data_IF_050697217045
#
_entry.id   IF_050697217045
#
_cell.length_a   1.000
_cell.length_b   1.000
_cell.length_c   1.000
_cell.angle_alpha   90.00
_cell.angle_beta   90.00
_cell.angle_gamma   90.00
#
_symmetry.space_group_name_H-M   'P 1'
#
loop_
_entity.id
_entity.type
_entity.pdbx_description
1 polymer ?
#
# COMPACT_ATOMS: atom_id res chain seq x y z
N UNK A 1 -1.22 8.98 15.38
CA UNK A 1 -0.81 7.95 14.95
C UNK A 1 0.19 8.24 13.65
N UNK A 2 1.25 7.36 13.11
CA UNK A 2 2.05 8.02 11.83
C UNK A 2 0.99 7.34 10.70
N UNK A 3 1.03 7.87 9.25
CA UNK A 3 0.03 7.29 8.52
C UNK A 3 0.46 6.14 7.95
N UNK A 4 2.09 5.52 7.81
CA UNK A 4 2.31 4.08 7.85
C UNK A 4 1.93 3.30 8.77
N UNK A 5 1.82 3.56 10.06
CA UNK A 5 1.22 2.70 11.41
C UNK A 5 -0.43 2.32 11.18
N UNK A 6 -0.73 3.90 10.23
CA UNK A 6 -2.44 3.68 10.27
C UNK A 6 -2.44 2.09 9.01
N UNK A 7 -1.80 2.41 8.04
CA UNK A 7 -1.44 1.64 6.81
C UNK A 7 -1.38 0.61 7.68
N UNK A 8 -0.28 -0.10 8.17
CA UNK A 8 -0.08 -1.77 8.59
C UNK A 8 -1.21 -1.92 9.59
N UNK A 9 -1.99 -1.38 10.45
CA UNK A 9 -3.35 -1.86 11.20
C UNK A 9 -3.77 -2.01 10.41
N UNK A 10 -4.99 -1.22 9.24
CA UNK A 10 -5.84 -1.42 8.73
C UNK A 10 -5.51 -2.72 7.36
N UNK A 11 -4.48 -2.69 6.72
CA UNK A 11 -4.03 -4.30 6.22
C UNK A 11 -4.51 -5.10 6.92
N UNK A 12 -3.11 -5.46 8.37
CA UNK A 12 -3.72 -6.69 9.21
C UNK A 12 -5.23 -6.26 9.32
N UNK A 13 -6.54 -5.62 9.97
CA UNK A 13 -7.16 -5.79 10.04
C UNK A 13 -8.40 -6.19 8.98
N UNK A 14 -7.76 -6.63 7.44
CA UNK A 14 -8.55 -7.46 6.65
C UNK A 14 -8.23 -8.43 6.18
N UNK A 15 -7.12 -9.15 7.08
CA UNK A 15 -7.18 -10.47 7.66
C UNK A 15 -8.08 -11.46 7.73
N UNK A 16 -9.37 -10.48 8.83
CA UNK A 16 -10.59 -11.58 8.65
C UNK A 16 -11.25 -11.71 7.78
N UNK A 17 -10.97 -11.67 6.70
CA UNK A 17 -11.87 -11.68 5.09
C UNK A 17 -10.87 -13.21 4.21
N UNK A 18 -9.74 -13.25 4.91
CA UNK A 18 -8.56 -13.74 4.27
C UNK A 18 -8.97 -15.21 3.56
N UNK A 19 -8.81 -15.67 2.58
CA UNK A 19 -9.84 -16.78 1.77
C UNK A 19 -8.61 -18.15 2.30
N UNK A 20 -7.48 -17.22 1.93
CA UNK A 20 -6.04 -18.42 2.39
C UNK A 20 -6.39 -18.79 3.59
N UNK A 21 -6.61 -18.10 4.83
CA UNK A 21 -6.36 -18.54 5.87
C UNK A 21 -7.81 -19.63 5.86
N UNK A 22 -8.95 -19.35 5.73
CA UNK A 22 -10.33 -19.76 5.86
C UNK A 22 -10.25 -21.32 5.01
N UNK A 23 -9.64 -21.78 3.59
CA UNK A 23 -8.64 -22.44 3.06
C UNK A 23 -7.63 -23.74 3.67
N UNK A 24 -7.08 -23.22 4.34
CA UNK A 24 -5.82 -23.61 5.07
C UNK A 24 -6.48 -24.39 6.41
N UNK A 25 -6.99 -23.72 6.95
CA UNK A 25 -8.03 -24.27 8.15
C UNK A 25 -9.36 -25.26 7.70
N UNK A 26 -9.76 -25.38 6.74
CA UNK A 26 -10.61 -26.17 5.64
C UNK A 26 -9.73 -27.52 5.24
N UNK A 27 -8.32 -27.60 5.56
CA UNK A 27 -7.39 -28.72 5.17
C UNK A 27 -7.35 -28.76 2.97
N UNK A 28 -7.34 -27.42 2.45
CA UNK A 28 -6.88 -27.46 1.47
C UNK A 28 -5.51 -28.47 0.94
N UNK A 29 -5.47 -28.61 -0.17
CA UNK A 29 -4.35 -29.80 -0.69
C UNK A 29 -3.09 -28.05 -0.97
N UNK A 30 -1.99 -28.75 -0.42
CA UNK A 30 -0.73 -28.09 -0.68
C UNK A 30 -0.90 -27.64 -2.29
N UNK A 31 -0.80 -28.30 -3.09
CA UNK A 31 -0.99 -27.92 -4.83
C UNK A 31 -2.40 -26.82 -4.74
N UNK A 32 -2.82 -26.40 -4.35
CA UNK A 32 -3.76 -25.99 -4.26
C UNK A 32 -3.89 -24.92 -3.83
N UNK A 33 -2.70 -24.39 -2.63
CA UNK A 33 -2.38 -23.58 -1.99
C UNK A 33 -2.65 -21.56 -2.64
N UNK A 34 -1.97 -21.94 -3.71
CA UNK A 34 -2.09 -21.00 -4.66
C UNK A 34 -3.32 -20.11 -5.22
N UNK A 35 -4.74 -20.85 -4.66
CA UNK A 35 -5.81 -20.08 -5.08
C UNK A 35 -6.62 -19.27 -4.58
N UNK A 36 -6.30 -19.93 -3.33
CA UNK A 36 -6.71 -19.36 -2.58
C UNK A 36 -5.92 -18.07 -2.00
N UNK A 37 -4.59 -18.03 -2.18
CA UNK A 37 -3.48 -16.94 -1.80
C UNK A 37 -3.67 -16.07 -2.94
N UNK A 38 -3.96 -16.24 -4.26
CA UNK A 38 -4.72 -15.33 -5.75
C UNK A 38 -5.62 -14.50 -5.35
N UNK A 39 -6.57 -14.60 -4.77
CA UNK A 39 -7.64 -14.03 -4.62
C UNK A 39 -7.75 -13.61 -3.66
N UNK A 40 -6.58 -13.70 -2.50
CA UNK A 40 -6.07 -12.84 -1.55
C UNK A 40 -5.69 -11.40 -2.03
N UNK A 41 -4.50 -11.89 -2.69
CA UNK A 41 -3.42 -11.12 -3.23
C UNK A 41 -4.56 -10.08 -3.90
N UNK A 42 -4.99 -10.38 -4.99
CA UNK A 42 -6.09 -9.27 -5.48
C UNK A 42 -7.01 -8.56 -5.00
N UNK A 43 -7.38 -9.48 -3.94
CA UNK A 43 -8.47 -8.14 -3.16
C UNK A 43 -7.74 -7.31 -2.09
N UNK A 44 -6.20 -7.52 -1.88
CA UNK A 44 -5.43 -6.62 -0.82
C UNK A 44 -4.61 -5.79 -2.42
N UNK A 45 -4.49 -5.83 -3.86
CA UNK A 45 -3.99 -5.01 -4.32
C UNK A 45 -5.24 -4.00 -4.77
N UNK A 46 -6.94 -4.65 -4.30
CA UNK A 46 -7.50 -3.91 -4.63
C UNK A 46 -7.93 -2.55 -3.56
N UNK A 47 -8.05 -3.56 -2.00
CA UNK A 47 -8.26 -2.34 -1.37
C UNK A 47 -7.01 -1.61 -0.59
N UNK A 48 -5.28 -1.64 -1.29
CA UNK A 48 -4.50 -0.62 -1.21
C UNK A 48 -4.51 0.97 -1.58
N UNK A 49 -5.20 0.94 -2.46
CA UNK A 49 -5.71 2.51 -2.86
C UNK A 49 -6.58 3.43 -2.23
N UNK A 50 -7.67 2.32 -1.79
CA UNK A 50 -8.93 2.92 -0.98
C UNK A 50 -8.33 3.20 0.49
N UNK A 51 -7.61 1.94 1.17
CA UNK A 51 -7.08 2.65 2.48
C UNK A 51 -5.88 3.71 2.57
N UNK A 52 -4.99 3.89 1.58
CA UNK A 52 -4.28 5.14 1.89
C UNK A 52 -5.03 6.66 1.34
N UNK A 53 -5.90 6.32 0.79
CA UNK A 53 -6.71 7.57 0.20
C UNK A 53 -7.42 7.76 1.58
N UNK A 54 -8.29 6.82 2.11
CA UNK A 54 -8.60 7.16 3.57
C UNK A 54 -8.06 7.42 4.02
N UNK A 55 -6.49 7.03 4.76
CA UNK A 55 -5.69 7.54 5.63
C UNK A 55 -4.99 9.02 5.30
N UNK A 56 -5.04 9.27 3.98
CA UNK A 56 -4.80 10.60 3.65
C UNK A 56 -5.82 11.61 4.03
N UNK A 57 -6.97 11.31 3.80
CA UNK A 57 -7.83 12.20 3.62
C UNK A 57 -8.56 12.59 5.35
N UNK A 58 -7.95 11.45 6.47
CA UNK A 58 -8.53 11.23 7.48
C UNK A 58 -7.25 12.47 7.73
N UNK A 59 -6.28 12.21 7.80
CA UNK A 59 -4.98 12.95 8.67
C UNK A 59 -5.27 14.34 7.97
N UNK A 60 -4.84 15.05 6.36
CA UNK A 60 -4.97 16.01 5.84
C UNK A 60 -5.81 16.87 5.49
N UNK A 61 -6.78 16.27 5.28
CA UNK A 61 -8.45 16.68 4.76
C UNK A 61 -9.65 16.69 6.07
N UNK A 62 -9.06 16.90 7.20
CA UNK A 62 -10.03 17.02 8.20
C UNK A 62 -10.85 16.28 8.80
N UNK A 63 -10.60 15.17 8.37
CA UNK A 63 -11.42 13.95 9.43
C UNK A 63 -12.52 13.25 8.28
N UNK A 64 -12.65 13.60 7.08
CA UNK A 64 -13.88 13.20 5.94
C UNK A 64 -14.66 12.43 6.15
N UNK A 65 -15.65 12.11 6.78
CA UNK A 65 -16.44 10.92 6.92
C UNK A 65 -16.39 9.67 5.96
N UNK A 66 -16.41 10.03 5.13
CA UNK A 66 -16.28 9.39 4.17
C UNK A 66 -15.26 9.82 2.33
N UNK A 67 -15.07 8.68 1.65
CA UNK A 67 -13.92 8.74 0.68
C UNK A 67 -15.20 8.56 -0.77
N UNK A 68 -14.96 9.44 -1.67
CA UNK A 68 -15.50 8.86 -2.65
C UNK A 68 -15.39 7.36 -3.14
N UNK A 69 -16.62 7.10 -4.17
CA UNK A 69 -17.04 5.49 -4.43
C UNK A 69 -15.82 4.99 -5.48
N UNK A 70 -16.07 3.85 -5.65
CA UNK A 70 -14.59 3.31 -6.64
C UNK A 70 -15.93 3.40 -7.47
N UNK A 71 -15.21 3.88 -8.98
CA UNK A 71 -15.58 3.33 -10.24
C UNK A 71 -15.14 2.71 -11.12
N UNK A 72 -16.43 1.22 -11.31
CA UNK A 72 -15.92 0.46 -12.21
C UNK A 72 -14.90 0.43 -13.41
N UNK A 73 -15.17 1.28 -13.76
CA UNK A 73 -14.77 1.61 -15.33
C UNK A 73 -13.82 2.53 -15.33
N UNK A 74 -12.75 2.77 -13.95
CA UNK A 74 -11.88 3.61 -14.32
C UNK A 74 -10.40 2.63 -13.47
N UNK A 75 -9.22 3.35 -13.84
CA UNK A 75 -8.35 2.72 -13.24
C UNK A 75 -8.12 2.76 -11.79
N UNK A 76 -6.96 2.49 -11.04
CA UNK A 76 -6.63 2.58 -10.03
C UNK A 76 -6.27 4.06 -9.43
N UNK A 77 -5.50 4.32 -10.52
CA UNK A 77 -4.38 5.63 -9.99
C UNK A 77 -5.83 6.86 -10.35
N UNK A 78 -7.14 6.98 -11.12
CA UNK A 78 -7.86 7.40 -11.03
C UNK A 78 -8.61 7.82 -10.16
N UNK A 79 -9.30 6.27 -9.17
CA UNK A 79 -9.79 6.38 -8.35
C UNK A 79 -9.49 6.77 -7.06
N UNK A 80 -7.97 6.76 -7.05
CA UNK A 80 -7.40 6.90 -6.08
C UNK A 80 -7.02 8.91 -5.82
N UNK A 81 -6.80 9.23 -7.20
CA UNK A 81 -6.78 10.76 -7.46
C UNK A 81 -8.32 11.56 -7.05
N UNK A 82 -9.21 10.76 -7.04
CA UNK A 82 -10.22 11.22 -7.10
C UNK A 82 -10.83 11.14 -5.53
N UNK A 83 -10.46 10.00 -4.96
CA UNK A 83 -10.09 10.05 -3.52
C UNK A 83 -9.83 11.13 -2.56
N UNK A 84 -8.49 10.99 -2.88
CA UNK A 84 -7.41 12.32 -2.06
C UNK A 84 -8.38 13.47 -2.83
N UNK A 85 -8.94 14.06 -3.48
CA UNK A 85 -9.92 15.03 -3.83
C UNK A 85 -8.72 16.18 -5.03
N UNK A 86 -7.94 14.72 -5.66
CA UNK A 86 -7.36 15.61 -6.71
C UNK A 86 -7.73 15.00 -8.28
N UNK A 87 -8.34 14.57 -8.40
CA UNK A 87 -8.96 13.68 -9.75
C UNK A 87 -9.00 14.64 -10.98
N UNK A 88 -9.17 16.15 -10.70
CA UNK A 88 -9.19 17.51 -11.97
C UNK A 88 -7.83 17.57 -12.15
N UNK A 89 -6.57 16.78 -11.47
CA UNK A 89 -5.61 16.66 -11.69
C UNK A 89 -5.30 15.74 -12.71
N UNK A 90 -4.92 16.14 -14.48
CA UNK A 90 -4.65 14.80 -14.89
C UNK A 90 -3.17 14.48 -15.20
N UNK A 91 -2.18 15.66 -14.96
CA UNK A 91 -0.83 15.16 -14.51
C UNK A 91 -0.61 14.62 -13.52
N UNK A 92 -1.36 14.84 -12.01
CA UNK A 92 -1.27 13.74 -11.07
C UNK A 92 -1.65 12.40 -10.94
N UNK A 93 -2.94 12.36 -11.73
CA UNK A 93 -3.57 10.71 -12.57
C UNK A 93 -1.94 9.91 -13.12
N UNK A 94 -1.57 10.06 -14.26
CA UNK A 94 -0.84 10.05 -14.97
C UNK A 94 1.22 9.88 -14.39
N UNK A 95 1.23 10.86 -13.93
CA UNK A 95 2.25 10.71 -12.55
C UNK A 95 2.08 9.47 -11.59
N UNK A 96 0.68 9.39 -10.75
CA UNK A 96 0.41 8.12 -9.28
C UNK A 96 0.74 6.62 -10.64
N UNK A 97 0.28 6.60 -12.07
CA UNK A 97 0.57 5.41 -13.07
C UNK A 97 1.77 4.87 -13.05
N UNK A 98 2.34 5.97 -13.36
CA UNK A 98 3.90 6.09 -13.43
C UNK A 98 4.82 5.70 -12.49
N UNK A 99 4.11 6.47 -11.37
CA UNK A 99 5.49 6.20 -9.93
C UNK A 99 4.82 4.63 -9.45
N UNK A 100 3.90 4.13 -9.69
CA UNK A 100 3.39 2.87 -9.76
C UNK A 100 4.37 2.06 -10.41
N UNK A 101 4.19 2.24 -11.43
CA UNK A 101 5.06 1.25 -12.66
C UNK A 101 6.83 1.11 -11.85
N UNK A 102 7.35 2.23 -11.78
CA UNK A 102 8.67 2.36 -11.35
C UNK A 102 8.79 1.70 -10.07
N UNK A 103 8.10 1.92 -9.06
CA UNK A 103 8.20 1.06 -7.56
C UNK A 103 7.51 -0.21 -7.60
N UNK A 104 6.77 -0.39 -7.99
CA UNK A 104 6.10 -1.82 -8.09
C UNK A 104 7.49 -3.34 -7.54
N UNK A 105 8.39 -2.65 -7.81
CA UNK A 105 9.33 -4.23 -7.61
C UNK A 105 10.70 -3.62 -7.65
N UNK A 106 11.43 -4.20 -6.72
CA UNK A 106 13.12 -3.67 -6.51
C UNK A 106 13.81 -5.02 -5.73
N UNK A 107 13.66 -5.78 -6.12
CA UNK A 107 14.49 -7.60 -6.13
C UNK A 107 13.34 -7.58 -4.46
N UNK A 108 14.45 -8.99 -3.77
CA UNK A 108 13.47 -9.50 -3.04
C UNK A 108 14.76 -9.33 -1.64
N UNK A 109 15.69 -8.79 -1.78
CA UNK A 109 17.22 -8.24 -0.84
C UNK A 109 16.39 -6.53 0.09
N UNK A 110 15.69 -6.72 -0.55
CA UNK A 110 15.21 -5.07 0.63
C UNK A 110 14.29 -5.55 1.35
N UNK A 111 14.26 -4.87 2.79
CA UNK A 111 13.81 -5.08 3.51
C UNK A 111 12.10 -5.90 3.48
N UNK A 112 11.29 -4.82 3.12
CA UNK A 112 9.87 -5.41 2.99
C UNK A 112 9.57 -6.04 2.00
N UNK A 113 10.17 -6.54 0.57
CA UNK A 113 10.05 -7.82 -0.12
C UNK A 113 11.01 -9.22 0.81
N UNK A 114 11.96 -8.60 1.80
CA UNK A 114 12.15 -10.33 2.28
C UNK A 114 11.02 -10.34 3.60
N UNK A 115 11.09 -9.34 4.40
CA UNK A 115 9.54 -9.43 5.20
C UNK A 115 8.50 -9.91 4.76
N UNK A 116 7.97 -10.00 3.54
CA UNK A 116 6.84 -10.46 3.31
C UNK A 116 6.78 -11.85 2.22
N UNK A 117 7.93 -11.82 1.84
CA UNK A 117 8.63 -13.49 1.71
C UNK A 117 9.16 -14.13 2.97
N UNK A 118 9.51 -13.94 4.27
CA UNK A 118 9.70 -14.53 5.53
C UNK A 118 8.50 -15.35 5.97
N UNK A 119 7.66 -13.92 6.21
CA UNK A 119 6.10 -14.19 6.94
C UNK A 119 5.19 -14.84 5.94
N UNK A 120 5.15 -14.92 4.83
CA UNK A 120 4.59 -15.86 3.87
C UNK A 120 5.11 -17.34 4.02
N UNK A 121 6.29 -17.41 4.21
CA UNK A 121 7.00 -18.78 4.29
C UNK A 121 6.34 -19.54 5.47
N UNK A 122 5.81 -18.85 6.34
CA UNK A 122 5.10 -19.81 7.73
C UNK A 122 3.85 -19.83 7.56
N UNK A 123 3.29 -20.42 5.81
CA UNK A 123 1.95 -19.67 5.65
C UNK A 123 1.44 -18.78 6.38
N UNK A 124 1.39 -17.65 6.22
CA UNK A 124 0.72 -17.05 6.91
C UNK A 124 -0.06 -16.20 5.39
N UNK A 125 -1.12 -15.49 5.62
CA UNK A 125 -1.86 -15.26 4.71
C UNK A 125 -1.48 -14.05 4.15
N UNK A 126 -1.64 -13.21 2.77
CA UNK A 126 -0.87 -12.48 2.43
C UNK A 126 -1.18 -10.81 3.04
N UNK A 127 -2.34 -10.96 3.72
CA UNK A 127 -2.56 -9.38 4.61
C UNK A 127 -1.69 -9.27 5.42
N UNK A 128 -1.72 -10.52 6.50
CA UNK A 128 -0.36 -9.90 7.36
C UNK A 128 0.95 -10.24 6.85
N UNK A 129 1.06 -10.91 5.68
CA UNK A 129 2.63 -11.06 5.19
C UNK A 129 3.13 -9.54 5.00
N UNK A 130 2.10 -8.99 3.74
CA UNK A 130 2.11 -7.51 3.36
C UNK A 130 1.79 -6.18 4.75
N UNK A 131 0.95 -7.11 5.90
CA UNK A 131 1.15 -6.12 7.07
C UNK A 131 2.51 -6.00 7.72
N UNK A 132 3.13 -7.34 7.66
CA UNK A 132 5.00 -7.20 8.38
C UNK A 132 5.72 -6.27 7.43
N UNK A 133 5.19 -6.77 5.95
CA UNK A 133 6.25 -5.72 5.49
C UNK A 133 5.86 -4.12 5.35
N UNK A 134 5.11 -3.80 5.58
CA UNK A 134 4.79 -2.15 6.02
C UNK A 134 5.29 -2.36 6.76
N UNK A 135 5.42 -2.81 7.55
CA UNK A 135 6.09 -2.85 9.14
C UNK A 135 7.70 -1.95 9.04
N UNK A 136 8.32 -3.06 8.36
CA UNK A 136 9.77 -3.27 7.58
C UNK A 136 9.83 -2.24 6.38
N UNK A 137 8.94 -1.31 5.86
CA UNK A 137 9.32 -0.31 5.49
C UNK A 137 8.79 1.26 5.96
N UNK A 138 8.30 1.10 7.17
CA UNK A 138 8.56 2.11 8.04
C UNK A 138 9.84 2.47 7.91
N UNK A 139 10.82 1.61 8.47
CA UNK A 139 11.78 1.47 9.07
C UNK A 139 12.68 2.90 8.05
N UNK A 140 13.13 3.73 8.82
CA UNK A 140 14.36 4.93 8.57
C UNK A 140 14.84 4.80 6.99
N UNK A 141 16.12 3.70 7.25
CA UNK A 141 16.85 3.08 6.29
C UNK A 141 16.32 2.54 4.77
N UNK A 142 14.94 2.23 4.84
CA UNK A 142 14.56 1.97 3.55
C UNK A 142 12.90 2.93 3.14
N UNK A 143 12.07 3.69 4.33
CA UNK A 143 11.09 4.17 3.20
C UNK A 143 11.04 5.65 3.47
N UNK A 144 12.42 6.50 3.93
CA UNK A 144 12.62 7.77 3.86
C UNK A 144 13.35 8.32 2.91
N UNK A 145 13.96 8.31 1.71
CA UNK A 145 15.01 8.50 0.97
C UNK A 145 14.44 9.86 0.16
N UNK A 146 13.05 9.07 -0.17
CA UNK A 146 12.31 10.23 -0.82
C UNK A 146 11.73 11.65 -0.09
N UNK A 147 11.44 11.47 1.09
CA UNK A 147 11.39 12.46 2.59
C UNK A 147 12.75 13.41 2.55
N UNK A 148 13.38 12.82 2.59
CA UNK A 148 15.57 13.51 2.96
C UNK A 148 15.08 13.89 1.08
N UNK A 149 15.63 13.23 0.32
CA UNK A 149 15.77 14.22 -1.00
C UNK A 149 15.30 15.61 -0.81
N UNK A 150 13.43 15.12 -0.53
CA UNK A 150 13.17 16.58 -0.92
C UNK A 150 13.29 17.57 -0.03
N UNK A 151 13.16 16.96 1.18
CA UNK A 151 14.11 17.70 2.70
C UNK A 151 15.26 19.05 2.19
N UNK A 152 16.29 18.07 1.34
CA UNK A 152 17.24 18.53 0.87
C UNK A 152 17.05 19.36 0.01
N UNK A 153 16.61 19.48 -1.25
CA UNK A 153 16.72 20.08 -1.73
C UNK A 153 15.96 21.49 -1.69
N UNK A 154 14.51 21.20 -0.90
CA UNK A 154 14.04 22.36 0.04
C UNK A 154 14.71 23.63 0.83
N UNK A 155 15.99 22.53 1.35
CA UNK A 155 16.79 23.25 2.28
C UNK A 155 18.01 24.52 1.51
N UNK A 156 18.53 23.42 0.16
CA UNK A 156 19.26 24.09 -0.58
C UNK A 156 18.41 25.35 -1.17
N UNK A 157 17.60 25.24 -1.80
CA UNK A 157 16.38 26.11 -2.75
C UNK A 157 16.95 27.42 -1.56
N UNK A 158 16.78 27.29 -0.40
CA UNK A 158 16.21 28.27 1.24
C UNK A 158 17.51 29.29 0.65
N UNK A 159 19.26 28.30 0.21
CA UNK A 159 20.28 29.11 0.48
C UNK A 159 20.66 29.61 -0.46
N UNK A 160 20.72 29.01 -1.97
CA UNK A 160 21.02 29.54 -3.14
C UNK A 160 19.70 30.27 -4.12
N UNK A 161 18.80 30.39 -3.13
CA UNK A 161 17.36 31.23 -4.37
C UNK A 161 16.86 30.17 -5.46
N UNK A 162 16.14 30.89 -6.01
CA UNK A 162 15.38 29.99 -7.34
C UNK A 162 15.78 29.52 -7.81
#
# INVERSE_FOLDING_TARGET
LHPMTLFVIATAALNHDSKFAAAYLAGVKKTDYWKSTLEDLLNLAAMTYPIAARIYVSKYKGGASSIPAIKKDRDLSWNYAQQIGMGNSHGLIEAVKLYNALHTNHEVGNVSSHTTHLVGSALSDPFLSYSAALGGLTGPLHGLANQEALRFVLEMKKVVGP
#
